data_IF_851471124218
#
_entry.id   IF_851471124218
#
_cell.length_a   1.000
_cell.length_b   1.000
_cell.length_c   1.000
_cell.angle_alpha   90.00
_cell.angle_beta   90.00
_cell.angle_gamma   90.00
#
_symmetry.space_group_name_H-M   'P 1'
#
loop_
_entity.id
_entity.type
_entity.pdbx_description
1 polymer ?
#
# COMPACT_ATOMS: atom_id res chain seq x y z
N UNK A 1 -36.40 -35.93 -51.25
CA UNK A 1 -36.45 -35.01 -50.21
C UNK A 1 -35.02 -34.71 -50.18
N UNK A 2 -34.06 -33.77 -50.74
CA UNK A 2 -32.75 -33.59 -50.93
C UNK A 2 -32.01 -32.36 -50.24
N UNK A 3 -31.55 -31.99 -49.16
CA UNK A 3 -31.47 -31.02 -48.38
C UNK A 3 -30.11 -30.55 -48.80
N UNK A 4 -30.30 -29.17 -49.42
CA UNK A 4 -29.06 -28.36 -49.73
C UNK A 4 -28.37 -27.71 -48.55
N UNK A 5 -27.36 -27.99 -47.94
CA UNK A 5 -26.82 -27.19 -46.95
C UNK A 5 -25.80 -26.27 -48.02
N UNK A 6 -26.40 -25.19 -47.77
CA UNK A 6 -25.59 -23.81 -48.29
C UNK A 6 -24.44 -23.63 -47.45
N UNK A 7 -23.47 -23.64 -48.13
CA UNK A 7 -22.16 -23.27 -47.45
C UNK A 7 -21.69 -21.70 -47.00
N UNK A 8 -22.60 -21.42 -45.60
CA UNK A 8 -21.95 -19.77 -45.21
C UNK A 8 -20.06 -19.43 -45.33
N UNK A 9 -19.94 -19.00 -46.48
CA UNK A 9 -18.25 -18.78 -46.26
C UNK A 9 -18.00 -17.24 -45.33
N UNK A 10 -17.01 -17.72 -44.28
CA UNK A 10 -16.92 -16.46 -43.80
C UNK A 10 -16.41 -15.50 -44.88
N UNK A 11 -17.18 -13.73 -44.90
CA UNK A 11 -16.25 -12.83 -45.40
C UNK A 11 -14.86 -12.99 -45.12
N UNK A 12 -14.40 -12.05 -45.78
CA UNK A 12 -12.92 -12.00 -45.92
C UNK A 12 -12.65 -10.29 -44.84
N UNK A 13 -11.15 -10.57 -44.64
CA UNK A 13 -10.73 -8.87 -43.93
C UNK A 13 -11.04 -8.05 -45.14
N UNK A 14 -10.66 -7.83 -46.35
CA UNK A 14 -11.33 -6.88 -47.11
C UNK A 14 -12.74 -6.85 -47.33
N UNK A 15 -13.90 -7.79 -47.28
CA UNK A 15 -15.11 -7.28 -47.26
C UNK A 15 -15.68 -6.79 -46.06
N UNK A 16 -14.77 -7.00 -44.88
CA UNK A 16 -15.14 -6.13 -43.74
C UNK A 16 -14.69 -4.89 -43.76
N UNK A 17 -13.38 -4.71 -43.79
CA UNK A 17 -13.29 -3.09 -44.53
C UNK A 17 -13.64 -2.13 -45.19
N UNK A 18 -14.59 -3.13 -46.53
CA UNK A 18 -15.13 -2.59 -47.29
C UNK A 18 -16.80 -1.79 -46.75
N UNK A 19 -17.15 -3.23 -45.87
CA UNK A 19 -18.05 -2.62 -45.32
C UNK A 19 -18.27 -1.38 -44.85
N UNK A 20 -17.17 -1.38 -43.83
CA UNK A 20 -17.46 -0.43 -42.35
C UNK A 20 -16.63 0.79 -43.54
N UNK A 21 -16.20 0.56 -44.62
CA UNK A 21 -15.62 1.96 -44.98
C UNK A 21 -17.16 2.24 -45.92
N UNK A 22 -17.81 1.84 -46.62
CA UNK A 22 -19.06 2.36 -47.02
C UNK A 22 -20.30 2.65 -45.92
N UNK A 23 -19.84 1.94 -44.98
CA UNK A 23 -20.94 2.75 -44.04
C UNK A 23 -20.88 4.63 -43.95
N UNK A 24 -21.92 5.23 -44.18
CA UNK A 24 -21.89 6.36 -44.31
C UNK A 24 -21.83 6.57 -42.51
N UNK A 25 -20.92 7.54 -42.28
CA UNK A 25 -20.82 8.11 -41.23
C UNK A 25 -22.20 8.74 -41.32
N UNK A 26 -23.31 8.35 -40.27
CA UNK A 26 -24.19 9.58 -39.51
C UNK A 26 -24.01 10.32 -39.18
N UNK A 27 -24.35 11.84 -39.68
CA UNK A 27 -23.94 13.22 -38.84
C UNK A 27 -24.82 13.39 -37.97
N UNK A 28 -23.74 12.55 -36.62
CA UNK A 28 -24.53 12.81 -35.38
C UNK A 28 -23.91 14.53 -35.51
N UNK A 29 -24.94 15.17 -35.29
CA UNK A 29 -24.58 16.61 -34.73
C UNK A 29 -24.83 16.94 -33.75
N UNK A 30 -24.31 16.08 -32.62
CA UNK A 30 -24.34 16.47 -31.11
C UNK A 30 -22.93 16.31 -30.68
N UNK A 31 -21.79 17.40 -31.01
CA UNK A 31 -20.33 17.42 -30.09
C UNK A 31 -20.72 17.66 -29.15
N UNK A 32 -21.51 17.14 -28.23
CA UNK A 32 -21.24 17.48 -26.77
C UNK A 32 -20.38 16.27 -26.82
N UNK A 33 -19.03 16.41 -27.06
CA UNK A 33 -17.55 15.53 -26.19
C UNK A 33 -18.00 15.12 -24.79
N UNK A 34 -18.89 14.28 -24.46
CA UNK A 34 -18.92 13.80 -23.09
C UNK A 34 -17.16 13.35 -23.28
N UNK A 35 -16.91 13.98 -22.35
CA UNK A 35 -15.42 13.78 -21.60
C UNK A 35 -15.52 12.33 -20.96
N UNK A 36 -15.11 11.63 -21.51
CA UNK A 36 -14.61 10.00 -21.36
C UNK A 36 -13.90 10.47 -20.01
N UNK A 37 -14.49 10.53 -18.75
CA UNK A 37 -13.71 10.26 -17.92
C UNK A 37 -12.38 8.90 -18.05
N UNK A 38 -11.28 9.56 -17.99
CA UNK A 38 -10.73 8.31 -18.19
C UNK A 38 -10.60 8.25 -16.87
N UNK A 39 -11.54 6.84 -16.74
CA UNK A 39 -11.68 6.44 -15.16
C UNK A 39 -10.73 5.79 -15.01
N UNK A 40 -10.87 6.57 -13.69
CA UNK A 40 -9.44 6.30 -12.13
C UNK A 40 -8.18 5.92 -12.28
N UNK A 41 -7.49 6.84 -12.62
CA UNK A 41 -5.69 6.64 -11.98
C UNK A 41 -5.47 4.84 -11.69
N UNK A 42 -4.56 4.44 -12.23
CA UNK A 42 -3.91 2.84 -11.89
C UNK A 42 -4.14 2.64 -10.36
N UNK A 43 -5.13 1.85 -10.25
CA UNK A 43 -5.52 1.32 -8.86
C UNK A 43 -4.48 0.33 -8.69
N UNK A 44 -3.47 0.00 -7.51
CA UNK A 44 -2.90 -1.06 -7.69
C UNK A 44 -4.55 -2.43 -7.14
N UNK A 45 -3.94 -3.68 -7.65
CA UNK A 45 -4.71 -4.97 -7.30
C UNK A 45 -4.94 -4.94 -6.02
N UNK A 46 -5.94 -5.35 -5.04
CA UNK A 46 -6.31 -5.38 -4.02
C UNK A 46 -5.13 -6.84 -3.16
N UNK A 47 -5.01 -7.38 -4.37
CA UNK A 47 -4.23 -8.75 -3.65
C UNK A 47 -2.84 -8.81 -3.76
N UNK A 48 -2.47 -7.64 -4.58
CA UNK A 48 -0.95 -7.21 -4.32
C UNK A 48 -0.97 -6.05 -3.19
N UNK A 49 -1.27 -5.10 -3.38
CA UNK A 49 -1.66 -4.07 -1.91
C UNK A 49 -1.86 -4.59 -0.79
N UNK A 50 -2.58 -6.26 -0.51
CA UNK A 50 -2.57 -6.67 0.86
C UNK A 50 -1.09 -7.61 0.96
N UNK A 51 -0.51 -7.67 0.04
CA UNK A 51 0.72 -8.68 -0.07
C UNK A 51 1.60 -7.75 0.44
N UNK A 52 1.83 -6.46 0.13
CA UNK A 52 2.44 -5.15 0.48
C UNK A 52 2.19 -4.91 1.84
N UNK A 53 1.13 -4.99 1.99
CA UNK A 53 0.03 -5.17 3.90
C UNK A 53 0.87 -5.31 4.97
N UNK A 54 1.06 -6.76 4.48
CA UNK A 54 1.61 -7.41 5.30
C UNK A 54 3.11 -7.89 5.10
N UNK A 55 4.14 -7.15 4.38
CA UNK A 55 5.41 -8.02 3.88
C UNK A 55 5.90 -7.25 5.18
N UNK A 56 5.88 -6.38 6.19
CA UNK A 56 6.61 -6.00 7.41
C UNK A 56 7.10 -6.97 8.22
N UNK A 57 5.45 -7.55 8.71
CA UNK A 57 5.70 -9.05 9.48
C UNK A 57 6.78 -10.11 9.04
N UNK A 58 6.10 -10.02 7.65
CA UNK A 58 7.15 -10.93 6.61
C UNK A 58 8.74 -10.71 7.05
N UNK A 59 8.98 -10.00 6.26
CA UNK A 59 10.44 -9.02 6.48
C UNK A 59 11.05 -9.26 7.98
N UNK A 60 10.36 -9.32 9.01
CA UNK A 60 10.77 -9.55 10.13
C UNK A 60 10.15 -10.97 10.58
N UNK A 61 10.06 -12.02 9.95
CA UNK A 61 9.93 -13.37 10.08
C UNK A 61 8.92 -14.19 10.54
N UNK A 62 7.83 -13.35 10.71
CA UNK A 62 5.69 -14.18 11.00
C UNK A 62 5.38 -14.51 9.67
N UNK A 63 5.42 -16.19 9.48
CA UNK A 63 4.88 -17.00 9.09
C UNK A 63 3.54 -16.75 8.53
N UNK A 64 3.16 -16.85 10.05
CA UNK A 64 1.62 -17.36 10.09
C UNK A 64 0.25 -16.44 9.84
N UNK A 65 0.72 -15.52 8.70
CA UNK A 65 -0.19 -14.48 8.27
C UNK A 65 -0.75 -14.73 7.40
N UNK A 66 -2.45 -14.30 7.28
CA UNK A 66 -3.69 -14.72 6.29
C UNK A 66 -2.88 -14.44 4.85
N UNK A 67 -3.11 -15.25 3.91
CA UNK A 67 -2.96 -15.35 2.39
C UNK A 67 -4.03 -14.48 1.90
N UNK A 68 -5.74 -14.94 2.86
CA UNK A 68 -6.74 -14.21 2.40
C UNK A 68 -6.46 -13.32 2.34
N UNK A 69 -7.62 -12.59 1.13
CA UNK A 69 -8.06 -10.98 1.37
C UNK A 69 -8.93 -10.73 2.50
N UNK A 70 -8.74 -9.66 3.53
CA UNK A 70 -10.38 -9.04 4.11
C UNK A 70 -11.62 -8.38 3.31
N UNK A 71 -12.22 -8.77 3.99
CA UNK A 71 -13.47 -8.45 2.71
C UNK A 71 -13.81 -7.01 2.33
N UNK A 72 -13.21 -5.97 3.42
CA UNK A 72 -13.19 -5.14 3.07
C UNK A 72 -11.77 -3.93 2.31
N UNK A 73 -10.97 -4.69 2.00
CA UNK A 73 -9.15 -4.25 2.07
C UNK A 73 -9.57 -3.66 0.28
N UNK A 74 -10.49 -4.25 -0.05
CA UNK A 74 -10.30 -3.46 -1.91
C UNK A 74 -11.07 -1.90 -1.80
N UNK A 75 -12.17 -1.73 -0.53
CA UNK A 75 -12.57 -0.40 -0.36
C UNK A 75 -11.51 0.29 0.27
N UNK A 76 -11.13 -0.61 1.33
CA UNK A 76 -10.11 0.43 2.27
C UNK A 76 -8.87 0.98 1.32
N UNK A 77 -8.14 0.03 0.37
CA UNK A 77 -7.06 0.06 -0.56
C UNK A 77 -7.46 1.11 -1.49
N UNK A 78 -8.74 1.64 -1.88
CA UNK A 78 -8.84 2.80 -2.90
C UNK A 78 -9.08 4.07 -2.20
N UNK A 79 -8.92 4.09 -0.52
CA UNK A 79 -9.26 5.33 -0.30
C UNK A 79 -7.72 6.05 0.70
N UNK A 80 -7.20 4.96 0.93
CA UNK A 80 -5.65 5.32 1.78
C UNK A 80 -4.71 6.63 0.96
N UNK A 81 -4.52 7.59 1.47
CA UNK A 81 -3.59 8.35 1.40
C UNK A 81 -2.95 8.71 2.42
N UNK A 82 -1.10 8.43 2.49
CA UNK A 82 -0.65 9.31 3.15
C UNK A 82 0.93 9.81 2.71
N UNK A 83 1.40 10.90 2.79
CA UNK A 83 2.47 11.59 2.83
C UNK A 83 3.94 10.29 3.02
N UNK A 84 3.85 10.52 4.30
CA UNK A 84 5.01 9.92 5.25
C UNK A 84 5.01 8.34 5.95
N UNK A 85 4.68 7.31 4.87
CA UNK A 85 4.46 6.12 5.45
C UNK A 85 5.20 5.32 6.36
N UNK A 86 4.91 4.87 7.31
CA UNK A 86 5.75 3.96 7.69
C UNK A 86 5.56 2.38 7.30
N UNK A 87 6.77 1.49 6.88
CA UNK A 87 6.69 -0.01 6.88
C UNK A 87 6.22 -0.74 8.27
N UNK A 88 4.73 -0.66 7.90
CA UNK A 88 4.37 -1.50 8.86
C UNK A 88 3.20 -2.36 8.30
N UNK A 89 2.21 -3.12 9.26
CA UNK A 89 1.20 -3.92 9.04
C UNK A 89 -0.15 -2.80 8.64
N UNK A 90 -0.30 -3.24 7.51
CA UNK A 90 -1.83 -2.45 6.76
C UNK A 90 -1.47 -1.85 6.01
N UNK A 91 -0.20 -0.96 6.26
CA UNK A 91 0.31 0.17 5.13
C UNK A 91 0.84 -0.64 3.95
N UNK A 92 0.48 -0.03 2.84
CA UNK A 92 1.11 -0.05 1.40
C UNK A 92 1.91 0.87 0.50
N UNK A 93 3.09 0.32 -0.01
CA UNK A 93 3.94 1.83 -0.32
C UNK A 93 2.57 2.77 -1.80
N UNK A 94 1.66 2.42 -2.39
CA UNK A 94 0.41 3.02 -2.90
C UNK A 94 0.02 3.52 -2.48
N UNK A 95 -0.28 3.81 -1.16
CA UNK A 95 -0.83 4.95 -0.36
C UNK A 95 -0.11 6.36 -0.24
N UNK A 96 1.33 6.68 -0.68
CA UNK A 96 1.78 7.52 -1.29
C UNK A 96 1.56 8.22 -2.96
N UNK A 97 0.65 8.66 -2.74
CA UNK A 97 0.05 9.09 -4.31
C UNK A 97 0.41 10.58 -4.03
N UNK A 98 0.62 11.68 -3.66
CA UNK A 98 0.54 12.69 -3.70
C UNK A 98 2.03 13.66 -3.81
N UNK A 99 3.01 12.64 -4.91
CA UNK A 99 4.41 13.22 -5.06
C UNK A 99 4.50 14.93 -5.00
N UNK A 100 3.42 15.55 -5.28
CA UNK A 100 4.03 16.67 -5.06
C UNK A 100 3.82 17.54 -3.94
N UNK A 101 2.97 16.70 -2.70
CA UNK A 101 3.32 17.22 -1.18
C UNK A 101 4.68 16.64 -0.40
N UNK A 102 5.26 15.60 -1.06
CA UNK A 102 6.84 15.79 -0.79
C UNK A 102 7.66 16.44 -1.46
N UNK A 103 7.40 16.72 -2.22
CA UNK A 103 8.70 17.81 -2.59
C UNK A 103 8.32 19.48 -2.55
N UNK A 104 7.45 19.78 -1.65
CA UNK A 104 6.75 21.03 -1.41
C UNK A 104 7.50 21.07 0.49
N UNK A 105 8.30 22.38 0.23
CA UNK A 105 8.72 22.20 1.70
C UNK A 105 8.38 22.76 2.92
N UNK A 106 6.78 23.00 2.45
CA UNK A 106 6.13 24.02 3.38
C UNK A 106 4.52 23.61 3.89
N UNK A 107 4.35 22.17 3.83
CA UNK A 107 3.31 22.26 4.22
C UNK A 107 3.18 21.33 5.77
N UNK A 108 2.49 22.09 6.56
CA UNK A 108 2.47 21.08 7.62
C UNK A 108 1.89 20.09 7.63
N UNK A 109 2.77 18.39 7.84
CA UNK A 109 2.64 17.20 7.50
C UNK A 109 1.21 16.81 8.05
N UNK A 110 0.41 16.64 7.15
CA UNK A 110 -1.16 16.19 7.54
C UNK A 110 -0.86 15.15 7.88
N UNK A 111 -1.46 14.98 9.12
CA UNK A 111 -1.93 13.82 9.57
C UNK A 111 -3.02 12.71 8.63
N UNK A 112 -2.55 11.33 8.29
CA UNK A 112 -3.17 11.01 7.21
C UNK A 112 -4.72 11.21 7.58
N UNK A 113 -5.41 10.65 6.64
CA UNK A 113 -6.91 11.21 6.22
C UNK A 113 -7.54 9.95 7.01
N UNK A 114 -8.72 9.81 7.79
CA UNK A 114 -9.14 8.93 9.09
C UNK A 114 -9.56 8.03 8.19
N UNK A 115 -8.98 6.82 7.77
CA UNK A 115 -9.87 5.55 6.94
C UNK A 115 -10.86 4.80 7.79
N UNK A 116 -11.87 4.38 7.31
CA UNK A 116 -12.43 3.41 7.74
C UNK A 116 -11.02 2.19 7.50
N UNK A 117 -10.94 1.71 9.02
CA UNK A 117 -10.32 0.06 9.04
C UNK A 117 -10.88 -0.53 8.34
N UNK A 118 -10.55 -1.97 7.99
CA UNK A 118 -11.11 -2.86 7.62
C UNK A 118 -11.08 -4.27 9.02
N UNK A 119 -11.90 -5.20 8.89
CA UNK A 119 -12.02 -6.28 9.49
C UNK A 119 -11.09 -7.55 9.13
N UNK A 120 -10.13 -7.86 9.97
CA UNK A 120 -9.36 -8.17 9.82
C UNK A 120 -9.93 -9.56 9.28
N UNK A 121 -9.65 -11.04 8.50
CA UNK A 121 -9.93 -12.10 8.49
C UNK A 121 -9.27 -12.95 9.47
N UNK A 122 -9.66 -14.03 9.82
CA UNK A 122 -9.59 -14.49 11.25
C UNK A 122 -8.57 -15.62 11.10
N UNK A 123 -7.39 -15.04 11.02
CA UNK A 123 -6.13 -15.81 10.81
C UNK A 123 -5.69 -17.37 12.16
N UNK A 124 -5.19 -18.23 11.40
CA UNK A 124 -4.83 -19.42 12.77
C UNK A 124 -4.19 -18.99 13.73
N UNK A 125 -3.69 -18.53 13.55
CA UNK A 125 -2.18 -17.90 14.95
C UNK A 125 -3.31 -16.43 15.69
N UNK A 126 -3.02 -16.89 17.21
CA UNK A 126 -3.86 -16.06 17.90
C UNK A 126 -2.45 -14.39 17.82
N UNK A 127 -1.61 -14.46 17.90
CA UNK A 127 -0.54 -13.35 17.80
C UNK A 127 -1.21 -12.79 15.94
N UNK A 128 -0.95 -13.81 14.94
CA UNK A 128 -1.16 -12.75 14.31
C UNK A 128 -2.37 -12.46 13.66
N UNK A 129 -3.72 -12.66 14.60
CA UNK A 129 -4.81 -12.14 14.74
C UNK A 129 -4.91 -10.59 15.55
N UNK A 130 -4.04 -10.88 16.56
CA UNK A 130 -3.73 -9.74 17.69
C UNK A 130 -3.03 -8.35 16.46
N UNK A 131 -2.03 -9.12 15.98
CA UNK A 131 -1.17 -8.06 14.93
C UNK A 131 -2.30 -7.34 13.97
N UNK A 132 -2.91 -7.96 13.07
CA UNK A 132 -4.11 -7.71 12.17
C UNK A 132 -4.78 -6.85 12.69
N UNK A 133 -5.30 -7.22 13.71
CA UNK A 133 -6.60 -5.84 14.65
C UNK A 133 -6.21 -4.91 14.93
N UNK A 134 -4.65 -5.28 15.66
CA UNK A 134 -3.82 -4.07 15.92
C UNK A 134 -3.91 -2.95 14.82
N UNK A 135 -3.24 -3.63 14.00
CA UNK A 135 -3.14 -2.60 12.48
C UNK A 135 -4.05 -2.19 11.78
N UNK A 136 -5.23 -2.46 11.77
CA UNK A 136 -6.15 -2.37 11.47
C UNK A 136 -7.00 -1.03 12.01
N UNK A 137 -7.10 -1.35 13.71
CA UNK A 137 -7.82 -0.25 14.43
C UNK A 137 -6.61 0.62 14.28
N UNK A 138 -5.20 0.79 14.38
CA UNK A 138 -4.71 2.33 13.97
C UNK A 138 -4.64 2.57 12.71
N UNK A 139 -4.90 1.82 11.55
CA UNK A 139 -5.32 2.28 10.87
C UNK A 139 -6.67 3.00 10.65
N UNK A 140 -7.50 2.59 10.95
CA UNK A 140 -8.69 3.00 11.99
C UNK A 140 -8.97 4.32 12.41
N UNK A 141 -7.35 4.93 13.08
CA UNK A 141 -7.56 6.01 14.17
C UNK A 141 -8.21 5.54 15.32
N UNK A 142 -8.31 4.05 15.81
CA UNK A 142 -9.30 3.47 16.85
C UNK A 142 -7.46 3.29 17.89
N UNK A 143 -7.11 4.12 18.31
CA UNK A 143 -5.20 3.83 18.79
C UNK A 143 -5.75 3.37 20.06
N UNK A 144 -6.29 3.66 20.77
CA UNK A 144 -6.42 3.21 22.29
C UNK A 144 -6.51 1.20 21.94
N UNK A 145 -7.36 1.06 21.11
CA UNK A 145 -7.89 -0.62 20.88
C UNK A 145 -6.58 -0.93 19.97
N UNK A 146 -6.35 0.24 19.40
CA UNK A 146 -4.90 -0.89 18.92
C UNK A 146 -3.93 -0.80 19.50
N UNK A 147 -3.34 0.04 20.32
CA UNK A 147 -2.55 -0.48 22.11
C UNK A 147 -2.86 -1.50 23.00
N UNK A 148 -4.65 -1.32 23.03
CA UNK A 148 -4.87 -2.93 23.85
C UNK A 148 -4.52 -4.26 23.18
N UNK A 149 -4.90 -4.02 21.72
CA UNK A 149 -4.32 -5.38 21.16
C UNK A 149 -2.65 -5.47 20.77
N UNK A 150 -2.36 -4.34 20.48
CA UNK A 150 -0.47 -4.50 21.13
C UNK A 150 -0.15 -5.32 22.16
N UNK A 151 -0.78 -4.63 23.51
CA UNK A 151 -0.60 -5.24 24.68
C UNK A 151 -0.83 -6.86 24.61
N UNK A 152 -2.08 -7.55 24.00
CA UNK A 152 -2.07 -8.75 23.38
C UNK A 152 -1.45 -9.29 23.28
N UNK A 153 -1.13 -9.19 21.65
CA UNK A 153 -0.04 -9.64 20.72
C UNK A 153 0.97 -9.80 21.60
N UNK A 154 1.99 -8.54 22.34
CA UNK A 154 3.11 -8.73 23.20
C UNK A 154 3.36 -10.27 24.30
N UNK A 155 2.30 -10.29 25.06
CA UNK A 155 1.72 -11.76 26.02
C UNK A 155 1.62 -13.08 24.65
N UNK A 156 1.50 -12.81 23.67
CA UNK A 156 1.60 -13.94 22.98
C UNK A 156 2.93 -14.24 22.29
N UNK A 157 3.81 -13.33 21.73
CA UNK A 157 5.13 -13.22 21.16
C UNK A 157 6.08 -13.73 21.36
N UNK A 158 6.86 -15.02 20.58
CA UNK A 158 8.09 -15.06 20.97
C UNK A 158 9.15 -13.79 20.22
N UNK A 159 10.13 -14.33 21.05
CA UNK A 159 11.52 -13.46 20.37
C UNK A 159 11.55 -12.74 19.27
N UNK A 160 10.81 -13.23 18.25
CA UNK A 160 11.44 -12.90 16.66
C UNK A 160 10.23 -11.89 16.42
N UNK A 161 8.86 -12.56 17.09
CA UNK A 161 7.42 -11.66 17.10
C UNK A 161 7.62 -10.67 17.99
N UNK A 162 8.32 -10.79 18.93
CA UNK A 162 8.86 -9.06 19.68
C UNK A 162 9.45 -8.01 18.70
N UNK A 163 9.79 -7.58 17.76
CA UNK A 163 10.27 -7.34 16.85
C UNK A 163 8.92 -6.89 15.84
N UNK A 164 8.50 -7.42 15.97
CA UNK A 164 7.08 -7.01 15.11
C UNK A 164 6.30 -6.11 16.04
N UNK A 165 5.58 -6.96 17.30
CA UNK A 165 5.19 -5.83 17.49
C UNK A 165 5.61 -4.80 18.34
N UNK A 166 6.87 -4.04 18.23
CA UNK A 166 7.58 -2.97 18.77
C UNK A 166 7.66 -2.40 17.71
N UNK A 167 7.74 -2.36 16.39
CA UNK A 167 7.90 -2.12 15.09
C UNK A 167 6.16 -1.33 14.68
N UNK A 168 4.76 -2.38 15.29
CA UNK A 168 3.58 -2.15 15.44
C UNK A 168 3.52 -0.49 16.03
N UNK A 169 4.19 -0.85 17.20
CA UNK A 169 3.45 0.29 18.52
C UNK A 169 4.11 1.23 18.14
N UNK A 170 5.54 1.37 17.67
CA UNK A 170 6.46 2.40 17.08
C UNK A 170 5.81 3.50 15.67
N UNK A 171 5.00 2.10 14.79
CA UNK A 171 3.98 2.96 14.07
C UNK A 171 2.84 3.66 14.62
N UNK A 172 2.54 3.08 15.33
CA UNK A 172 1.03 3.31 16.23
C UNK A 172 1.27 4.99 16.72
N UNK A 173 2.71 5.04 17.41
CA UNK A 173 3.62 6.44 18.06
C UNK A 173 3.62 7.29 16.98
N UNK A 174 4.04 7.37 15.63
CA UNK A 174 4.57 8.05 14.64
C UNK A 174 2.98 8.72 14.19
N UNK A 175 2.09 7.29 14.15
CA UNK A 175 0.73 7.95 13.19
C UNK A 175 -0.19 9.13 14.36
N UNK A 176 -0.19 8.70 15.98
CA UNK A 176 -0.59 9.83 16.66
C UNK A 176 0.41 11.04 16.71
N UNK A 177 1.35 11.09 16.18
CA UNK A 177 2.05 12.33 16.41
C UNK A 177 3.50 12.27 17.09
N UNK A 178 3.49 11.27 18.35
CA UNK A 178 4.54 10.85 18.70
C UNK A 178 6.19 10.65 18.06
N UNK A 179 6.14 11.49 17.26
CA UNK A 179 7.67 11.15 16.44
C UNK A 179 8.75 10.70 16.75
N UNK A 180 9.22 11.49 17.99
CA UNK A 180 10.47 11.15 18.75
C UNK A 180 10.39 9.94 19.40
N UNK A 181 9.52 9.52 20.02
CA UNK A 181 9.18 8.23 20.23
C UNK A 181 8.86 7.18 19.77
N UNK A 182 8.32 6.83 18.58
CA UNK A 182 8.38 5.96 17.25
C UNK A 182 10.12 6.01 16.88
N UNK A 183 10.56 7.27 16.89
CA UNK A 183 12.10 6.92 16.25
C UNK A 183 13.05 6.29 16.65
N UNK A 184 13.01 6.55 17.82
CA UNK A 184 13.73 5.77 19.59
C UNK A 184 13.44 4.31 19.89
N UNK A 185 12.18 3.77 19.25
CA UNK A 185 11.56 2.31 19.32
C UNK A 185 12.54 1.86 18.35
N UNK A 186 12.01 2.39 16.88
CA UNK A 186 12.62 1.68 15.73
C UNK A 186 14.49 1.81 15.53
N UNK A 187 14.94 2.85 16.40
CA UNK A 187 16.34 2.76 16.65
C UNK A 187 17.26 1.75 17.36
N UNK A 188 16.20 1.43 18.24
CA UNK A 188 16.89 -0.39 18.99
C UNK A 188 16.96 -1.19 18.46
N UNK A 189 16.14 -1.48 16.95
CA UNK A 189 16.52 -2.73 15.72
C UNK A 189 17.52 -2.33 14.84
N UNK A 190 18.22 -3.06 14.31
CA UNK A 190 19.35 -3.38 13.42
C UNK A 190 18.45 -3.70 12.30
N UNK A 191 17.76 -3.64 11.37
CA UNK A 191 17.23 -4.40 10.24
C UNK A 191 16.39 -3.68 9.16
N UNK A 192 16.26 -3.72 8.12
CA UNK A 192 15.74 -3.51 6.80
C UNK A 192 14.22 -2.74 7.04
N UNK A 193 13.54 -3.12 8.36
CA UNK A 193 12.34 -2.28 7.99
C UNK A 193 12.17 -0.86 9.29
N UNK A 194 13.40 -1.23 10.05
CA UNK A 194 13.55 -0.33 11.10
C UNK A 194 14.68 0.73 9.82
N UNK A 195 15.38 0.73 8.99
CA UNK A 195 16.29 1.19 8.34
C UNK A 195 15.61 2.25 7.58
N UNK A 196 14.23 1.38 6.88
CA UNK A 196 13.73 2.41 6.12
C UNK A 196 12.38 3.27 6.85
N UNK A 197 12.24 2.74 8.21
CA UNK A 197 11.01 4.30 8.64
C UNK A 197 12.44 5.09 9.57
N UNK A 198 13.71 4.81 9.86
CA UNK A 198 14.37 5.70 9.98
C UNK A 198 14.64 6.71 8.96
N UNK A 199 15.09 6.14 7.76
CA UNK A 199 15.23 6.90 6.87
C UNK A 199 14.00 7.69 6.52
N UNK A 200 12.51 7.02 6.13
CA UNK A 200 11.59 8.15 5.94
C UNK A 200 11.58 9.29 7.02
N UNK A 201 11.44 9.01 8.55
CA UNK A 201 11.53 9.67 9.73
C UNK A 201 12.68 11.06 9.66
N UNK A 202 13.77 10.56 9.39
CA UNK A 202 14.41 11.73 9.21
C UNK A 202 14.52 12.80 7.63
N UNK A 203 13.98 11.81 6.58
CA UNK A 203 13.22 12.34 5.40
C UNK A 203 12.36 13.73 5.84
N UNK A 204 11.13 12.91 6.73
CA UNK A 204 10.20 14.03 7.45
C UNK A 204 10.45 14.80 7.78
N UNK A 205 11.82 14.95 8.39
CA UNK A 205 12.47 15.99 9.57
C UNK A 205 13.47 16.78 9.06
N UNK A 206 13.23 17.06 7.62
CA UNK A 206 14.28 17.44 6.65
C UNK A 206 15.74 16.80 6.43
N UNK A 207 15.97 16.17 7.81
CA UNK A 207 17.81 15.26 8.17
C UNK A 207 18.02 14.72 6.66
N UNK A 208 18.44 15.25 5.34
CA UNK A 208 18.66 15.04 4.42
C UNK A 208 19.51 13.46 4.31
N UNK A 209 20.91 13.74 4.96
CA UNK A 209 21.81 13.33 4.99
C UNK A 209 21.73 11.61 5.70
N UNK A 210 21.17 11.83 6.30
CA UNK A 210 20.79 10.34 8.33
C UNK A 210 19.80 9.97 6.76
N UNK A 211 19.03 10.60 6.24
CA UNK A 211 17.47 9.73 5.20
C UNK A 211 18.30 9.07 4.44
N UNK A 212 19.14 9.80 3.87
CA UNK A 212 20.04 9.05 2.51
C UNK A 212 20.86 7.82 3.17
N UNK A 213 21.50 7.91 4.57
CA UNK A 213 22.18 6.66 4.64
C UNK A 213 21.18 5.04 5.21
N UNK A 214 20.45 6.15 5.81
CA UNK A 214 19.10 4.84 6.38
C UNK A 214 17.96 3.95 5.19
N UNK A 215 18.02 5.13 4.08
CA UNK A 215 17.06 4.36 2.94
C UNK A 215 17.63 3.71 2.11
N UNK A 216 19.29 4.01 1.85
CA UNK A 216 20.12 3.13 0.77
C UNK A 216 20.04 2.17 1.69
N UNK A 217 20.38 1.73 3.07
CA UNK A 217 20.90 0.74 3.65
C UNK A 217 19.26 -0.24 3.70
N UNK A 218 17.90 -0.03 3.63
CA UNK A 218 16.37 -0.17 3.48
C UNK A 218 16.75 -0.76 2.51
N UNK A 219 16.83 0.03 0.60
CA UNK A 219 17.08 -0.17 -0.33
C UNK A 219 17.81 -1.83 -0.58
N UNK A 220 18.99 -1.75 -0.34
CA UNK A 220 19.87 -3.25 -0.43
C UNK A 220 19.41 -3.90 0.09
N UNK A 221 18.53 -3.95 1.00
CA UNK A 221 18.08 -5.10 1.97
C UNK A 221 16.68 -5.23 1.45
N UNK A 222 16.19 -4.54 0.90
CA UNK A 222 14.24 -4.82 0.56
C UNK A 222 14.63 -5.29 -0.98
N UNK A 223 13.65 -6.48 -0.72
CA UNK A 223 13.33 -7.16 -2.29
C UNK A 223 12.99 -6.56 -3.55
N UNK A 224 13.93 -5.98 -4.58
CA UNK A 224 13.80 -5.64 -5.95
C UNK A 224 12.08 -5.61 -6.51
N UNK A 225 11.83 -6.79 -5.65
CA UNK A 225 10.12 -6.90 -6.74
C UNK A 225 9.11 -6.48 -5.40
N UNK A 226 9.08 -5.57 -4.44
CA UNK A 226 8.52 -5.09 -3.36
C UNK A 226 8.26 -3.70 -3.86
N UNK A 227 6.94 -3.07 -3.63
CA UNK A 227 6.87 -1.86 -3.79
C UNK A 227 7.18 -1.16 -3.00
N UNK A 228 7.93 -1.85 -1.88
CA UNK A 228 8.76 -1.11 -0.54
C UNK A 228 9.85 -0.51 -0.75
N UNK A 229 10.67 -1.22 -1.75
CA UNK A 229 11.86 -0.88 -2.99
C UNK A 229 11.83 -0.12 -3.14
N UNK A 230 10.80 0.50 -4.62
CA UNK A 230 10.52 1.21 -5.28
C UNK A 230 10.35 2.48 -4.52
N UNK A 231 9.58 2.11 -2.96
CA UNK A 231 9.48 4.11 -2.46
C UNK A 231 10.44 4.25 -1.75
N UNK A 232 11.28 2.91 -1.15
CA UNK A 232 12.72 3.63 -0.48
C UNK A 232 13.48 4.43 -1.41
N UNK A 233 13.45 3.81 -2.86
CA UNK A 233 14.08 4.67 -4.11
C UNK A 233 13.91 5.98 -4.22
N UNK A 234 12.55 5.91 -4.48
CA UNK A 234 11.69 7.25 -4.56
C UNK A 234 12.10 8.23 -3.30
N UNK A 235 12.13 7.87 -1.91
CA UNK A 235 12.28 8.46 -0.67
C UNK A 235 13.82 8.92 -0.52
N UNK A 236 14.49 8.08 -1.41
CA UNK A 236 16.30 8.54 -1.36
C UNK A 236 16.01 9.68 -2.45
N UNK A 237 15.76 9.16 -3.30
CA UNK A 237 15.53 10.44 -4.64
C UNK A 237 15.51 11.75 -3.81
N UNK A 238 14.54 11.85 -2.95
CA UNK A 238 14.52 13.09 -2.01
C UNK A 238 14.92 13.62 -1.62
N UNK A 239 16.23 12.03 -0.87
CA UNK A 239 16.67 12.76 0.34
C UNK A 239 18.33 13.47 -0.63
N UNK A 240 18.26 13.57 -1.60
CA UNK A 240 19.20 14.07 -2.74
C UNK A 240 19.79 15.51 -2.45
#
# INVERSE_FOLDING_TARGET
MTSSFAKFAQPSLADLTSRFLARPAALETDTSVEPHEVMAGFTADARTTWTEATAAAKFLGVKDLPATLPGEWAAHSRQASAEFLPLAIGHFPQQVRDINSLISPAKKLSTTTESRGWTATSAKSPLANALLQAASARVGGNYAEAERLLAQAETLADETAKTVVENERAALLWQQGQRTAAVAIWKQSDNRVSAFNLGMAALANGQKSEAHAHLNAAAEQLPESSGWHHLARLYLALAS
#
